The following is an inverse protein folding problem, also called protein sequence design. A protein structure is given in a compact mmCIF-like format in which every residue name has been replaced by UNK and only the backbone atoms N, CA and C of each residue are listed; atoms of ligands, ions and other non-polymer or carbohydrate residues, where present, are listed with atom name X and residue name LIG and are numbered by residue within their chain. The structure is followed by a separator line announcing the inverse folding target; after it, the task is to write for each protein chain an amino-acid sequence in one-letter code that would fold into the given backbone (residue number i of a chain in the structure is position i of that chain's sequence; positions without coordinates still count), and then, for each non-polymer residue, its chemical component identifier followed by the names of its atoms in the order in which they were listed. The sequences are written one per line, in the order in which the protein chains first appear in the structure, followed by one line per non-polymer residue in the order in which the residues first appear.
data_IF_243371301362
#
_entry.id   IF_243371301362
#
_cell.length_a   1.000
_cell.length_b   1.000
_cell.length_c   1.000
_cell.angle_alpha   90.00
_cell.angle_beta   90.00
_cell.angle_gamma   90.00
#
_symmetry.space_group_name_H-M   'P 1'
#
loop_
_entity.id
_entity.type
_entity.pdbx_description
1 polymer ?
#
# COMPACT_ATOMS: atom_id res chain seq x y z
N UNK A 1 -3.70 27.46 20.42
CA UNK A 1 -4.81 27.34 20.03
C UNK A 1 -4.83 27.16 18.60
N UNK A 2 -3.91 28.09 18.16
CA UNK A 2 -3.02 27.87 16.32
C UNK A 2 -2.74 26.71 15.61
N UNK A 3 -2.29 25.99 16.92
CA UNK A 3 -2.28 24.48 16.28
C UNK A 3 -3.33 23.34 15.91
N UNK A 4 -4.75 23.59 16.58
CA UNK A 4 -5.40 22.69 16.14
C UNK A 4 -6.22 22.95 14.80
N UNK A 5 -6.19 24.75 15.02
CA UNK A 5 -6.64 24.91 13.49
C UNK A 5 -6.09 24.68 12.55
N UNK A 6 -4.61 24.83 12.48
CA UNK A 6 -3.76 24.51 10.78
C UNK A 6 -3.81 23.19 10.93
N UNK A 7 -3.68 22.28 11.48
CA UNK A 7 -3.83 20.71 11.14
C UNK A 7 -4.86 20.02 11.04
N UNK A 8 -6.42 20.50 11.65
CA UNK A 8 -7.36 20.53 11.02
C UNK A 8 -7.73 21.03 9.29
N UNK A 9 -7.24 22.48 8.61
CA UNK A 9 -7.12 22.81 7.90
C UNK A 9 -5.76 22.13 6.77
N UNK A 10 -5.07 21.59 7.18
CA UNK A 10 -4.10 19.94 6.59
C UNK A 10 -4.76 19.18 5.97
N UNK A 11 -5.31 18.74 7.02
CA UNK A 11 -6.33 17.12 7.03
C UNK A 11 -7.04 17.29 5.72
N UNK A 12 -8.35 18.82 5.49
CA UNK A 12 -9.32 19.07 4.77
C UNK A 12 -8.69 19.08 3.28
N UNK A 13 -7.28 19.05 3.03
CA UNK A 13 -6.34 19.02 1.42
C UNK A 13 -6.09 17.95 0.97
N UNK A 14 -5.82 16.66 2.27
CA UNK A 14 -5.38 15.29 1.78
C UNK A 14 -6.04 14.94 0.42
N UNK A 15 -5.73 14.77 -0.38
CA UNK A 15 -6.46 14.30 -1.54
C UNK A 15 -6.78 12.60 -1.03
N UNK A 16 -8.09 12.29 -1.81
CA UNK A 16 -8.85 11.40 -1.62
C UNK A 16 -7.61 9.83 -2.07
N UNK A 17 -6.84 9.78 -3.16
CA UNK A 17 -5.82 8.67 -3.30
C UNK A 17 -4.88 8.53 -2.20
N UNK A 18 -4.30 9.48 -1.55
CA UNK A 18 -3.49 9.10 -0.55
C UNK A 18 -4.76 8.64 1.14
N UNK A 19 -5.95 9.12 1.17
CA UNK A 19 -6.79 8.66 2.24
C UNK A 19 -7.22 7.48 2.04
N UNK A 20 -7.52 6.57 0.86
CA UNK A 20 -8.06 5.69 0.32
C UNK A 20 -6.30 4.72 0.38
N UNK A 21 -5.67 5.10 0.36
CA UNK A 21 -4.50 3.98 0.29
C UNK A 21 -4.53 3.99 1.70
N UNK A 22 -4.61 5.12 2.69
CA UNK A 22 -4.28 4.55 3.88
C UNK A 22 -4.89 3.90 4.72
N UNK A 23 -6.49 4.04 4.61
CA UNK A 23 -7.37 3.04 4.79
C UNK A 23 -7.04 1.95 4.54
N UNK A 24 -6.76 1.13 3.17
CA UNK A 24 -6.69 0.33 2.79
C UNK A 24 -5.52 -0.57 3.33
N UNK A 25 -4.50 0.54 4.09
CA UNK A 25 -3.15 -0.80 4.63
C UNK A 25 -3.64 -0.66 5.76
N UNK A 26 -4.55 0.27 6.61
CA UNK A 26 -4.96 0.06 7.79
C UNK A 26 -5.85 -1.31 7.64
N UNK A 27 -7.03 -1.39 6.26
CA UNK A 27 -7.67 -2.74 7.01
C UNK A 27 -7.07 -3.76 6.68
N UNK A 28 -5.67 -3.75 5.52
CA UNK A 28 -4.92 -5.11 5.33
C UNK A 28 -3.83 -5.60 6.44
N UNK A 29 -3.29 -3.93 6.86
CA UNK A 29 -2.62 -4.35 8.56
C UNK A 29 -3.88 -4.96 9.96
N UNK A 30 -4.74 -4.41 9.74
CA UNK A 30 -5.39 -5.18 10.92
C UNK A 30 -5.90 -6.51 10.42
N UNK A 31 -5.97 -6.86 8.75
CA UNK A 31 -6.46 -8.02 8.79
C UNK A 31 -5.42 -9.03 9.34
N UNK A 32 -4.22 -8.86 8.61
CA UNK A 32 -3.12 -9.18 8.62
C UNK A 32 -2.69 -9.62 9.89
N UNK A 33 -2.74 -8.61 11.32
CA UNK A 33 -2.33 -8.98 12.52
C UNK A 33 -3.72 -9.78 13.22
N UNK A 34 -4.80 -9.89 12.50
CA UNK A 34 -6.07 -10.57 13.13
C UNK A 34 -5.61 -12.24 13.16
N UNK A 35 -5.00 -12.50 11.78
CA UNK A 35 -4.86 -13.61 10.93
C UNK A 35 -3.71 -14.41 11.50
N UNK A 36 -2.56 -13.47 12.26
CA UNK A 36 -0.82 -13.65 12.85
C UNK A 36 -2.09 -14.50 14.39
N UNK A 37 -2.89 -14.02 14.64
CA UNK A 37 -3.54 -14.26 16.14
C UNK A 37 -3.87 -15.93 15.94
N UNK A 38 -3.05 -16.79 17.12
CA UNK A 38 -3.07 -18.07 17.25
C UNK A 38 -4.34 -18.91 17.27
N UNK A 39 -5.57 -18.23 17.88
CA UNK A 39 -6.93 -18.53 17.37
C UNK A 39 -7.60 -18.33 15.99
N UNK A 40 -6.84 -17.64 15.28
CA UNK A 40 -7.70 -17.88 13.48
C UNK A 40 -6.03 -18.93 12.50
N UNK A 41 -5.59 -19.64 13.32
CA UNK A 41 -4.68 -20.37 12.70
C UNK A 41 -5.20 -21.06 11.34
N UNK A 42 -6.33 -22.05 11.81
CA UNK A 42 -6.88 -22.12 10.55
C UNK A 42 -7.24 -21.41 9.25
N UNK A 43 -8.37 -20.37 9.97
CA UNK A 43 -8.03 -19.36 8.60
C UNK A 43 -7.10 -18.87 8.20
N UNK A 44 -5.97 -18.23 8.67
CA UNK A 44 -4.17 -18.29 8.22
C UNK A 44 -3.95 -18.99 6.79
N UNK A 45 -3.97 -20.51 7.51
CA UNK A 45 -3.40 -21.77 6.56
C UNK A 45 -4.77 -21.50 5.54
N UNK A 46 -6.02 -21.31 6.02
CA UNK A 46 -6.76 -21.21 4.34
C UNK A 46 -6.37 -20.38 3.32
N UNK A 47 -6.30 -19.50 4.33
CA UNK A 47 -5.84 -17.67 3.37
C UNK A 47 -4.44 -17.74 2.60
N UNK A 48 -3.31 -18.40 3.34
CA UNK A 48 -1.99 -18.50 3.31
C UNK A 48 -1.79 -18.47 1.06
N UNK A 49 -2.49 -19.92 0.84
CA UNK A 49 -2.42 -19.83 -0.87
C UNK A 49 -2.79 -18.70 -1.43
N UNK A 50 -3.64 -18.22 -1.07
CA UNK A 50 -4.24 -17.05 -2.16
C UNK A 50 -3.26 -16.17 -1.84
N UNK A 51 -3.11 -15.35 -0.45
CA UNK A 51 -2.76 -14.01 0.00
C UNK A 51 -0.82 -14.17 -0.13
N UNK A 52 -0.70 -15.19 -0.50
CA UNK A 52 0.94 -15.42 -0.13
C UNK A 52 1.56 -15.54 1.51
N UNK A 53 2.95 -15.49 1.80
CA UNK A 53 3.41 -15.77 2.95
C UNK A 53 3.39 -14.09 4.06
N UNK A 54 3.47 -12.82 3.17
CA UNK A 54 3.69 -11.65 3.05
C UNK A 54 2.95 -10.64 3.43
N UNK A 55 1.67 -11.45 3.39
CA UNK A 55 -0.32 -10.72 3.54
C UNK A 55 0.00 -9.75 4.58
N UNK A 56 0.09 -8.20 3.85
CA UNK A 56 -0.30 -7.02 4.70
C UNK A 56 1.01 -6.20 5.36
N UNK A 57 2.07 -7.12 5.47
CA UNK A 57 3.39 -6.43 6.06
C UNK A 57 3.90 -5.44 5.68
N UNK A 58 4.02 -5.66 4.26
CA UNK A 58 4.51 -4.08 3.48
C UNK A 58 3.64 -3.33 3.50
N UNK A 59 2.67 -3.32 4.23
CA UNK A 59 1.56 -2.07 4.31
C UNK A 59 1.58 -1.52 5.56
N UNK A 60 2.09 -2.05 6.78
CA UNK A 60 2.33 -1.76 8.33
C UNK A 60 2.88 -0.86 8.62
N UNK A 61 3.97 -0.53 7.54
CA UNK A 61 5.17 0.67 7.61
C UNK A 61 4.46 2.17 7.07
N UNK A 62 3.47 2.28 6.47
CA UNK A 62 2.71 3.07 6.03
C UNK A 62 1.70 3.44 6.88
N UNK A 63 1.25 2.68 7.75
CA UNK A 63 0.58 3.46 9.32
C UNK A 63 1.48 4.17 9.84
N UNK A 64 2.67 4.30 9.57
CA UNK A 64 3.42 5.37 10.73
C UNK A 64 3.92 6.91 9.89
N UNK A 65 4.15 6.03 9.08
CA UNK A 65 4.76 6.94 7.71
C UNK A 65 4.43 8.13 7.21
N UNK A 66 2.75 7.33 6.54
CA UNK A 66 2.00 8.69 6.25
C UNK A 66 1.53 9.74 6.98
N UNK A 67 1.22 9.08 8.26
CA UNK A 67 1.11 10.46 9.49
C UNK A 67 2.28 11.41 9.89
N UNK A 68 2.99 10.45 10.00
CA UNK A 68 4.85 11.42 10.35
C UNK A 68 5.69 12.25 8.99
N UNK A 69 4.80 11.89 8.19
CA UNK A 69 5.01 12.62 6.91
C UNK A 69 4.54 13.98 6.89
N UNK A 70 3.09 13.77 7.13
CA UNK A 70 1.88 15.12 7.53
C UNK A 70 2.25 15.80 8.33
N UNK A 71 2.45 15.24 9.55
CA UNK A 71 2.88 16.26 10.61
C UNK A 71 4.19 16.53 10.73
N UNK A 72 5.16 15.96 10.09
CA UNK A 72 6.57 16.60 10.39
C UNK A 72 6.89 17.53 9.02
N UNK A 73 5.58 18.54 8.62
CA UNK A 73 5.49 18.88 7.43
C UNK A 73 6.11 20.24 7.70
N UNK A 74 7.23 21.13 6.64
CA UNK A 74 7.86 22.51 6.80
C UNK A 74 7.70 22.98 5.55
N UNK A 75 7.42 22.00 4.49
CA UNK A 75 7.20 22.70 2.96
C UNK A 75 5.97 23.42 2.52
N UNK A 76 5.84 23.22 1.16
CA UNK A 76 4.59 23.20 0.43
C UNK A 76 3.58 21.77 0.19
N UNK A 77 2.23 21.93 0.75
CA UNK A 77 1.60 20.67 0.95
C UNK A 77 1.64 19.93 -0.49
N UNK A 78 1.50 20.35 -1.61
CA UNK A 78 1.73 20.10 -2.86
C UNK A 78 3.11 19.15 -2.99
N UNK A 79 4.32 19.71 -2.27
CA UNK A 79 5.66 18.82 -2.20
C UNK A 79 5.36 17.60 -1.77
N UNK A 80 5.12 17.75 -0.29
CA UNK A 80 4.72 16.45 0.61
C UNK A 80 3.75 15.49 0.33
N UNK A 81 3.09 16.01 -0.49
CA UNK A 81 1.81 14.85 -0.96
C UNK A 81 2.70 14.45 -2.71
N UNK A 82 3.21 15.07 -3.28
CA UNK A 82 4.46 14.37 -4.30
C UNK A 82 5.20 13.11 -3.76
N UNK A 83 6.10 13.51 -2.54
CA UNK A 83 7.14 12.75 -1.53
C UNK A 83 6.11 11.96 -0.99
N UNK A 84 4.85 11.88 -0.37
CA UNK A 84 4.13 10.71 -0.41
C UNK A 84 4.04 10.04 -1.51
N UNK A 85 3.40 10.41 -2.52
CA UNK A 85 3.43 9.19 -3.35
C UNK A 85 4.33 8.91 -3.93
N UNK A 86 5.51 8.98 -4.31
CA UNK A 86 6.56 9.07 -4.70
C UNK A 86 7.27 7.64 -3.72
N UNK A 87 7.11 7.86 -2.64
CA UNK A 87 7.20 6.55 -1.73
C UNK A 87 6.21 5.99 -1.44
N UNK A 88 5.23 6.13 -1.73
CA UNK A 88 4.17 4.80 -2.13
C UNK A 88 4.70 4.00 -3.60
N UNK A 89 4.70 4.80 -4.71
CA UNK A 89 5.16 4.10 -5.41
C UNK A 89 6.56 3.26 -5.52
N UNK A 90 7.72 3.62 -4.87
CA UNK A 90 8.51 2.68 -4.45
C UNK A 90 8.46 1.71 -3.26
N UNK A 91 7.26 1.55 -2.35
CA UNK A 91 7.14 0.61 -2.16
C UNK A 91 6.39 -0.20 -2.42
N UNK A 92 5.61 0.10 -3.00
CA UNK A 92 4.50 -0.73 -3.65
C UNK A 92 4.87 -1.45 -4.90
N UNK A 93 6.18 -1.05 -5.44
CA UNK A 93 6.56 -1.38 -6.76
C UNK A 93 8.38 -2.46 -6.42
N UNK A 94 8.08 -2.81 -4.86
CA UNK A 94 8.92 -3.69 -4.15
C UNK A 94 7.96 -4.90 -4.08
N UNK A 95 6.79 -4.77 -3.69
CA UNK A 95 6.11 -5.43 -3.39
C UNK A 95 5.66 -6.49 -4.72
N UNK A 96 5.28 -5.53 -5.87
CA UNK A 96 4.82 -6.30 -6.89
C UNK A 96 5.61 -6.97 -7.70
N UNK A 97 7.48 -6.44 -7.38
CA UNK A 97 8.54 -7.31 -7.81
C UNK A 97 8.25 -8.64 -6.94
N UNK A 98 8.39 -8.40 -5.61
CA UNK A 98 8.43 -9.91 -5.26
C UNK A 98 7.40 -10.94 -5.28
N UNK A 99 6.52 -10.18 -5.60
CA UNK A 99 4.73 -10.70 -6.00
C UNK A 99 5.18 -11.70 -7.34
N UNK A 100 6.00 -10.66 -8.01
CA UNK A 100 6.26 -11.21 -9.77
C UNK A 100 7.61 -12.63 -9.82
N UNK A 101 8.31 -12.20 -8.69
CA UNK A 101 9.69 -13.14 -8.55
C UNK A 101 9.34 -14.49 -8.02
N UNK A 102 8.11 -14.52 -7.30
CA UNK A 102 7.34 -15.79 -6.23
C UNK A 102 6.65 -16.55 -7.39
N UNK A 103 5.43 -15.73 -8.33
CA UNK A 103 4.99 -16.05 -9.18
C UNK A 103 6.27 -17.36 -10.04
N UNK A 104 7.17 -16.52 -10.44
CA UNK A 104 7.84 -17.05 -11.58
C UNK A 104 8.87 -18.26 -11.05
N UNK A 105 8.38 -18.45 -10.05
CA UNK A 105 9.32 -19.62 -9.13
C UNK A 105 8.43 -20.68 -8.59
N UNK A 106 7.57 -20.82 -8.65
CA UNK A 106 6.56 -21.41 -8.54
C UNK A 106 6.38 -22.74 -9.33
N UNK A 107 6.90 -23.85 -8.44
CA UNK A 107 7.37 -25.43 -9.27
C UNK A 107 5.18 -26.01 -9.21
N UNK A 108 5.71 -27.10 -9.92
CA UNK A 108 4.40 -27.90 -10.33
C UNK A 108 3.50 -28.52 -9.19
N UNK A 109 4.58 -28.77 -8.52
CA UNK A 109 4.47 -29.35 -7.12
C UNK A 109 3.98 -28.53 -6.16
N UNK A 110 4.12 -26.93 -6.20
CA UNK A 110 3.57 -26.07 -5.06
C UNK A 110 2.38 -26.33 -4.90
N UNK A 111 1.52 -26.46 -6.15
CA UNK A 111 0.45 -26.30 -6.58
C UNK A 111 -0.35 -27.51 -5.54
N UNK A 112 -0.22 -29.07 -5.32
CA UNK A 112 -0.11 -29.92 -5.02
C UNK A 112 -0.29 -30.45 -3.56
N UNK A 113 0.95 -29.18 -2.68
CA UNK A 113 1.52 -29.68 -1.84
C UNK A 113 0.51 -29.84 -0.38
N UNK A 114 0.54 -31.15 0.44
CA UNK A 114 -0.67 -30.99 1.24
C UNK A 114 -0.31 -29.78 2.84
N UNK A 115 1.21 -29.11 2.31
CA UNK A 115 1.59 -28.14 3.76
C UNK A 115 0.64 -26.88 3.22
N UNK A 116 -0.67 -26.71 3.73
CA UNK A 116 -0.80 -25.33 3.54
C UNK A 116 0.18 -23.55 3.30
N UNK A 117 1.09 -24.32 4.03
CA UNK A 117 1.96 -22.91 3.63
C UNK A 117 3.45 -23.41 3.00
N UNK A 118 3.75 -24.05 2.06
CA UNK A 118 4.30 -23.96 0.81
C UNK A 118 3.30 -24.68 -0.38
N UNK A 119 1.83 -24.34 0.01
CA UNK A 119 0.67 -24.14 -1.05
C UNK A 119 0.89 -23.10 -1.68
N UNK A 120 1.03 -23.07 -3.54
CA UNK A 120 0.28 -21.63 -4.17
C UNK A 120 -1.05 -22.44 -4.59
N UNK A 121 -1.79 -21.13 -4.84
CA UNK A 121 -3.10 -21.43 -5.63
C UNK A 121 -2.80 -20.45 -6.79
N UNK A 122 -4.00 -20.88 -7.89
CA UNK A 122 -3.67 -20.19 -9.50
C UNK A 122 -4.12 -18.68 -9.11
N UNK A 123 -5.11 -18.59 -8.07
CA UNK A 123 -5.52 -17.10 -7.83
C UNK A 123 -4.27 -16.31 -7.09
N UNK A 124 -3.46 -16.88 -6.29
CA UNK A 124 -2.33 -15.83 -5.38
C UNK A 124 -1.95 -15.18 -6.10
N UNK A 125 -1.77 -14.77 -7.41
CA UNK A 125 -0.97 -13.54 -8.20
C UNK A 125 -2.46 -12.26 -8.56
N UNK A 126 -3.44 -12.62 -8.17
CA UNK A 126 -4.64 -11.56 -7.92
C UNK A 126 -4.21 -10.40 -6.76
N UNK A 127 -4.00 -10.96 -5.87
CA UNK A 127 -3.40 -10.74 -4.41
C UNK A 127 -2.24 -10.03 -4.63
N UNK A 128 -1.06 -10.89 -5.06
CA UNK A 128 0.65 -10.55 -5.14
C UNK A 128 0.76 -9.61 -5.76
N UNK A 129 0.14 -9.70 -6.94
CA UNK A 129 0.56 -9.02 -8.35
C UNK A 129 -0.44 -7.33 -8.47
N UNK A 130 -2.36 -8.19 -8.78
CA UNK A 130 -2.96 -7.47 -9.31
C UNK A 130 -3.36 -5.99 -8.10
N UNK A 131 -3.27 -6.55 -6.83
CA UNK A 131 -3.57 -5.58 -5.76
C UNK A 131 -2.54 -4.25 -5.59
N UNK A 132 -1.09 -4.87 -5.65
CA UNK A 132 0.16 -3.86 -5.70
C UNK A 132 0.25 -3.33 -7.10
N UNK A 133 -0.41 -4.09 -8.30
CA UNK A 133 -0.04 -3.10 -9.52
C UNK A 133 -1.20 -2.09 -9.54
N UNK A 134 -2.48 -1.91 -9.12
CA UNK A 134 -3.62 -1.30 -9.04
C UNK A 134 -3.25 0.15 -8.41
N UNK A 135 -2.52 -0.15 -6.89
CA UNK A 135 -2.64 1.37 -6.34
C UNK A 135 -0.90 1.82 -6.83
N UNK A 136 -0.25 0.95 -7.88
CA UNK A 136 0.98 1.64 -8.56
C UNK A 136 0.36 2.63 -9.49
N UNK A 137 -0.59 1.82 -9.89
CA UNK A 137 -1.21 2.79 -11.38
C UNK A 137 -1.85 4.36 -11.01
N UNK A 138 -3.09 3.72 -9.77
CA UNK A 138 -3.11 4.94 -9.61
C UNK A 138 -2.78 6.00 -8.74
N UNK A 139 -1.62 5.63 -8.04
CA UNK A 139 -0.39 6.48 -7.68
C UNK A 139 0.74 7.37 -8.56
N UNK A 140 0.67 6.53 -9.90
CA UNK A 140 1.87 7.20 -10.78
C UNK A 140 0.41 8.43 -11.73
N UNK A 141 -0.64 8.02 -11.64
CA UNK A 141 -1.82 8.58 -12.35
C UNK A 141 -1.65 10.09 -11.53
N UNK A 142 -2.03 9.62 -10.17
CA UNK A 142 -2.19 11.29 -9.29
C UNK A 142 -0.85 11.69 -9.19
N UNK A 143 0.41 11.59 -9.36
CA UNK A 143 1.39 12.10 -9.38
C UNK A 143 1.60 12.89 -10.27
N UNK A 144 1.18 12.54 -11.62
CA UNK A 144 1.58 13.45 -12.61
C UNK A 144 0.17 14.42 -12.91
N UNK A 145 -1.13 14.12 -12.62
CA UNK A 145 -2.01 15.16 -12.38
C UNK A 145 -1.79 16.44 -11.32
N UNK A 146 -0.99 16.05 -10.25
CA UNK A 146 -0.50 16.87 -9.31
C UNK A 146 0.25 17.62 -9.73
N UNK A 147 1.67 17.16 -11.11
CA UNK A 147 3.04 17.59 -11.21
C UNK A 147 2.20 18.75 -12.51
N UNK A 148 1.17 17.98 -13.21
CA UNK A 148 0.79 19.31 -14.01
C UNK A 148 0.19 20.41 -13.62
N UNK A 149 -0.89 20.44 -12.40
CA UNK A 149 -1.32 21.71 -12.07
C UNK A 149 -0.69 21.95 -11.44
N UNK A 150 0.84 22.03 -10.41
CA UNK A 150 1.51 22.73 -10.03
C UNK A 150 2.40 23.60 -10.86
N UNK A 151 2.70 22.54 -12.36
CA UNK A 151 3.34 23.57 -13.66
C UNK A 151 2.31 24.71 -13.95
N UNK A 152 1.20 24.44 -14.27
CA UNK A 152 0.23 25.06 -14.37
C UNK A 152 0.35 26.34 -13.59
N UNK A 153 -0.27 26.62 -12.45
CA UNK A 153 -0.37 27.43 -11.33
C UNK A 153 1.41 28.73 -11.34
N UNK A 154 2.71 27.95 -11.66
CA UNK A 154 3.52 28.48 -11.83
C UNK A 154 3.35 29.31 -13.09
N UNK A 155 3.19 28.91 -14.02
CA UNK A 155 2.42 30.23 -14.85
C UNK A 155 1.92 30.89 -15.54
N UNK A 156 1.10 30.79 -14.37
CA UNK A 156 -0.08 32.26 -14.50
C UNK A 156 0.12 32.76 -13.54
N UNK A 157 1.39 32.99 -12.40
CA UNK A 157 1.98 33.46 -11.65
C UNK A 157 3.38 34.07 -11.96
#
# INVERSE_FOLDING_TARGET
METQTKVSAVLRKIPYDIIAFFFFAVAVSVFSFYLNLDINKKLKASLIPYTGWGFGRGYMFFLFFIPICLLSFKGTVVKTLGILRIFIIISVLMQLFDGVQDWLQVAPEDYTNPNPYLRYDKLTPIYTIGVPLFWLVLMLIMLVISYLQFKNEKRLN
#
